data_IF_067531582026
#
_entry.id   IF_067531582026
#
_cell.length_a   1.000
_cell.length_b   1.000
_cell.length_c   1.000
_cell.angle_alpha   90.00
_cell.angle_beta   90.00
_cell.angle_gamma   90.00
#
_symmetry.space_group_name_H-M   'P 1'
#
loop_
_entity.id
_entity.type
_entity.pdbx_description
1 polymer ?
#
# COMPACT_ATOMS: atom_id res chain seq x y z
N UNK A 1 1.66 -1.57 20.23
CA UNK A 1 2.39 -2.69 19.76
C UNK A 1 1.61 -3.52 19.00
N UNK A 2 1.12 -3.58 17.77
CA UNK A 2 0.26 -3.86 16.97
C UNK A 2 0.85 -5.03 16.59
N UNK A 3 0.30 -6.77 17.59
CA UNK A 3 0.68 -7.96 17.08
C UNK A 3 -0.49 -8.49 16.00
N UNK A 4 -0.19 -9.75 15.28
CA UNK A 4 -0.52 -10.13 13.66
C UNK A 4 -2.01 -10.19 14.11
N UNK A 5 -2.90 -10.17 15.02
CA UNK A 5 -4.53 -10.37 15.14
C UNK A 5 -4.83 -8.87 14.85
N UNK A 6 -4.24 -8.32 15.39
CA UNK A 6 -4.86 -6.35 15.19
C UNK A 6 -4.88 -5.72 13.82
N UNK A 7 -3.84 -5.94 13.01
CA UNK A 7 -3.43 -6.19 11.38
C UNK A 7 -4.82 -6.41 10.83
N UNK A 8 -5.18 -7.45 10.78
CA UNK A 8 -6.27 -7.87 9.55
C UNK A 8 -7.62 -7.21 10.29
N UNK A 9 -7.52 -7.17 11.65
CA UNK A 9 -9.25 -6.23 12.45
C UNK A 9 -8.70 -4.70 11.95
N UNK A 10 -7.77 -4.00 11.77
CA UNK A 10 -7.55 -3.09 11.13
C UNK A 10 -8.09 -3.00 9.99
N UNK A 11 -7.55 -3.77 8.99
CA UNK A 11 -7.95 -3.84 7.72
C UNK A 11 -9.59 -3.67 7.40
N UNK A 12 -10.33 -4.50 8.22
CA UNK A 12 -11.54 -4.50 8.28
C UNK A 12 -12.33 -2.78 8.62
N UNK A 13 -11.26 -2.19 9.50
CA UNK A 13 -11.79 -0.93 10.11
C UNK A 13 -11.22 -0.08 9.16
N UNK A 14 -10.22 -0.16 8.42
CA UNK A 14 -9.80 0.71 7.33
C UNK A 14 -10.74 0.70 5.96
N UNK A 15 -11.26 -0.84 5.61
CA UNK A 15 -12.28 -0.52 4.71
C UNK A 15 -13.64 -0.19 4.71
N UNK A 16 -14.08 -0.12 5.95
CA UNK A 16 -14.93 1.00 6.28
C UNK A 16 -14.50 2.54 6.47
N UNK A 17 -13.51 2.75 6.77
CA UNK A 17 -13.46 4.32 6.61
C UNK A 17 -13.44 5.24 5.08
N UNK A 18 -12.98 3.78 4.04
CA UNK A 18 -13.14 3.94 2.49
C UNK A 18 -14.54 4.09 2.51
N UNK A 19 -15.51 3.09 2.91
CA UNK A 19 -17.08 3.16 2.50
C UNK A 19 -17.95 4.50 3.44
N UNK A 20 -17.09 4.68 4.51
CA UNK A 20 -17.88 5.97 4.90
C UNK A 20 -17.77 7.11 3.99
N UNK A 21 -16.92 7.28 2.91
CA UNK A 21 -16.67 8.84 2.40
C UNK A 21 -15.72 9.25 2.68
N UNK A 22 -15.05 9.15 3.67
CA UNK A 22 -13.61 9.39 4.19
C UNK A 22 -13.02 9.61 2.92
N UNK A 23 -12.73 10.48 2.16
CA UNK A 23 -11.44 10.60 0.87
C UNK A 23 -10.48 10.75 1.93
N UNK A 24 -10.52 9.77 3.09
CA UNK A 24 -8.72 10.35 3.57
C UNK A 24 -7.65 9.60 2.86
N UNK A 25 -7.16 9.87 2.27
CA UNK A 25 -5.85 9.37 2.10
C UNK A 25 -5.25 8.64 2.89
N UNK A 26 -5.18 8.83 4.15
CA UNK A 26 -4.89 8.25 5.43
C UNK A 26 -5.78 6.82 5.73
N UNK A 27 -6.89 6.61 5.13
CA UNK A 27 -7.28 5.20 4.64
C UNK A 27 -6.69 4.19 4.19
N UNK A 28 -6.19 4.70 2.99
CA UNK A 28 -5.61 4.39 1.69
C UNK A 28 -4.16 3.68 2.44
N UNK A 29 -3.40 4.82 3.01
CA UNK A 29 -2.41 4.16 2.92
C UNK A 29 -1.99 3.32 4.25
N UNK A 30 -2.70 3.68 5.19
CA UNK A 30 -2.93 2.62 6.67
C UNK A 30 -3.51 1.17 5.97
N UNK A 31 -4.01 1.01 5.19
CA UNK A 31 -4.57 -0.46 5.22
C UNK A 31 -3.53 -0.92 4.03
N UNK A 32 -2.76 0.02 3.06
CA UNK A 32 -1.61 -0.84 2.59
C UNK A 32 -0.48 -1.03 3.32
N UNK A 33 0.04 -0.15 4.61
CA UNK A 33 0.62 -0.98 5.36
C UNK A 33 0.39 -1.75 6.55
N UNK A 34 -1.41 -2.20 6.70
CA UNK A 34 -1.62 -3.30 7.45
C UNK A 34 -1.45 -4.50 6.31
N UNK A 35 -1.67 -4.74 4.85
CA UNK A 35 -1.40 -5.39 4.15
C UNK A 35 0.13 -5.73 3.93
N UNK A 36 1.09 -5.26 4.38
CA UNK A 36 2.42 -5.05 3.99
C UNK A 36 2.86 -5.67 5.82
N UNK A 37 2.36 -5.35 6.86
CA UNK A 37 2.98 -6.36 8.13
C UNK A 37 1.98 -7.48 8.02
N UNK A 38 0.97 -8.01 7.43
CA UNK A 38 0.44 -8.71 7.11
C UNK A 38 1.40 -9.72 6.29
N UNK A 39 2.37 -9.37 5.36
CA UNK A 39 3.52 -10.34 4.78
C UNK A 39 2.64 -9.95 2.96
N UNK A 40 1.64 -9.12 2.68
CA UNK A 40 0.88 -9.21 1.92
C UNK A 40 1.50 -8.42 1.23
N UNK A 41 2.68 -8.91 0.59
CA UNK A 41 3.27 -7.21 -0.21
C UNK A 41 2.64 -7.21 -1.58
N UNK A 42 2.08 -7.97 -2.29
CA UNK A 42 1.30 -7.69 -3.81
C UNK A 42 0.07 -6.21 -3.27
N UNK A 43 -0.63 -6.93 -2.08
CA UNK A 43 -2.08 -5.73 -1.89
C UNK A 43 -1.33 -4.47 -1.33
N UNK A 44 -0.07 -4.95 -0.61
CA UNK A 44 0.41 -3.31 0.35
C UNK A 44 0.66 -2.81 -0.69
N UNK A 45 1.40 -3.01 -2.29
CA UNK A 45 2.14 -2.07 -2.96
C UNK A 45 1.26 -1.56 -3.85
N UNK A 46 0.16 -2.23 -4.12
CA UNK A 46 -1.41 -1.82 -5.08
C UNK A 46 -2.60 -0.58 -4.13
N UNK A 47 -2.98 -1.22 -2.74
CA UNK A 47 -3.57 0.11 -2.55
C UNK A 47 -2.29 1.19 -2.03
N UNK A 48 -0.80 1.05 -1.81
CA UNK A 48 0.16 2.68 -1.28
C UNK A 48 -0.14 3.31 -2.60
N UNK A 49 0.05 2.34 -4.12
CA UNK A 49 0.10 2.82 -5.63
C UNK A 49 -1.06 3.97 -5.63
N UNK A 50 -2.27 2.74 -5.23
CA UNK A 50 -3.57 3.95 -5.61
C UNK A 50 -3.44 5.13 -4.78
N UNK A 51 -2.64 5.24 -2.87
CA UNK A 51 -2.83 5.74 -2.17
C UNK A 51 -2.05 7.61 -2.48
N UNK A 52 -0.91 7.16 -3.26
CA UNK A 52 -0.22 8.34 -3.74
C UNK A 52 -0.91 9.39 -4.63
N UNK A 53 -1.40 9.32 -5.62
CA UNK A 53 -2.34 10.21 -6.09
C UNK A 53 -3.26 11.31 -4.99
N UNK A 54 -3.58 10.84 -4.24
CA UNK A 54 -4.86 11.02 -3.07
C UNK A 54 -4.00 11.88 -2.22
N UNK A 55 -2.66 11.94 -1.80
CA UNK A 55 -1.82 12.49 -1.35
C UNK A 55 -1.72 14.06 -1.34
N UNK A 56 -2.70 14.25 -0.58
CA UNK A 56 -2.90 15.73 -0.49
C UNK A 56 -1.91 16.60 0.38
N UNK A 57 -1.22 16.40 1.40
CA UNK A 57 -0.44 15.97 2.36
C UNK A 57 1.03 15.92 2.37
N UNK A 58 1.97 16.51 2.68
CA UNK A 58 3.33 16.03 2.47
C UNK A 58 3.49 14.92 3.82
N UNK A 59 2.83 14.80 4.77
CA UNK A 59 2.91 14.00 6.10
C UNK A 59 2.28 12.64 5.46
N UNK A 60 1.01 12.57 4.13
CA UNK A 60 0.70 11.34 4.05
C UNK A 60 1.22 10.79 2.80
N UNK A 61 2.21 11.81 1.52
CA UNK A 61 2.56 11.34 0.72
C UNK A 61 3.89 10.69 1.41
N UNK A 62 4.48 10.70 2.11
CA UNK A 62 5.89 10.71 3.18
C UNK A 62 5.29 8.92 3.54
N UNK A 63 4.28 8.98 4.27
CA UNK A 63 3.73 7.69 4.96
C UNK A 63 3.50 6.79 3.99
N UNK A 64 3.14 7.08 2.20
CA UNK A 64 2.68 5.84 1.42
C UNK A 64 4.09 5.69 1.00
N UNK A 65 5.13 6.57 0.69
CA UNK A 65 6.69 6.67 0.12
C UNK A 65 7.08 5.32 1.02
N UNK A 66 7.56 5.72 2.38
CA UNK A 66 7.78 5.02 3.55
C UNK A 66 7.43 3.39 3.21
N UNK A 67 5.78 2.94 3.11
CA UNK A 67 5.09 2.21 2.74
C UNK A 67 6.03 1.05 1.57
N UNK A 68 5.84 2.33 0.54
CA UNK A 68 6.33 1.34 -0.87
C UNK A 68 7.57 1.02 -0.86
N UNK A 69 8.73 1.71 -0.07
CA UNK A 69 9.96 1.66 0.10
C UNK A 69 10.44 0.29 0.88
N UNK A 70 9.08 0.56 2.18
CA UNK A 70 9.10 -1.18 3.24
C UNK A 70 9.03 -1.83 2.32
N UNK A 71 8.00 -2.39 1.24
CA UNK A 71 7.53 -3.50 0.05
C UNK A 71 8.75 -3.82 -0.73
N UNK A 72 9.28 -2.87 -1.20
CA UNK A 72 10.63 -2.95 -2.32
C UNK A 72 12.28 -3.82 -1.13
N UNK A 73 12.27 -3.33 0.00
CA UNK A 73 13.20 -3.99 0.84
C UNK A 73 12.97 -4.95 1.17
N UNK A 74 11.98 -5.28 1.60
CA UNK A 74 11.66 -6.57 2.08
C UNK A 74 10.84 -7.60 1.40
N UNK A 75 10.49 -7.46 0.17
CA UNK A 75 9.54 -8.10 -0.59
C UNK A 75 10.53 -8.36 -1.68
N UNK A 76 10.92 -9.73 -1.88
CA UNK A 76 11.85 -9.32 -3.17
C UNK A 76 11.52 -9.82 -4.67
N UNK A 77 10.15 -9.81 -5.14
CA UNK A 77 9.51 -9.28 -6.22
C UNK A 77 9.18 -7.90 -6.21
N UNK A 78 9.82 -6.72 -5.40
CA UNK A 78 9.90 -5.39 -5.62
C UNK A 78 11.06 -4.78 -5.71
N UNK A 79 12.21 -5.62 -5.25
CA UNK A 79 13.25 -4.99 -5.20
C UNK A 79 13.86 -4.40 -6.29
N UNK A 80 13.32 -4.39 -7.35
CA UNK A 80 13.93 -3.89 -8.54
C UNK A 80 12.82 -2.47 -9.54
N UNK A 81 11.86 -2.87 -8.68
CA UNK A 81 10.64 -2.08 -9.20
C UNK A 81 10.75 -0.46 -9.08
N UNK A 82 10.99 0.39 -9.27
CA UNK A 82 11.28 1.92 -9.02
C UNK A 82 10.29 2.60 -8.27
N UNK A 83 10.12 3.52 -7.35
CA UNK A 83 9.17 3.71 -6.58
C UNK A 83 8.18 4.45 -7.55
N UNK A 84 6.77 4.38 -7.69
CA UNK A 84 6.24 5.55 -8.48
C UNK A 84 5.90 6.54 -7.90
N UNK A 85 6.99 7.52 -8.76
CA UNK A 85 6.81 9.14 -8.75
C UNK A 85 5.79 9.36 -9.65
N UNK A 86 5.62 10.57 -9.20
CA UNK A 86 4.47 11.37 -9.82
C UNK A 86 3.92 11.40 -11.38
N UNK A 87 4.49 10.53 -11.93
CA UNK A 87 4.30 10.64 -13.21
C UNK A 87 3.19 9.39 -13.45
N UNK A 88 1.81 9.46 -14.21
CA UNK A 88 0.99 8.46 -14.17
C UNK A 88 1.59 7.24 -14.63
N UNK A 89 1.79 6.12 -13.55
CA UNK A 89 1.69 4.95 -13.84
C UNK A 89 0.70 4.30 -15.16
N UNK A 90 1.36 4.32 -16.32
CA UNK A 90 0.84 3.11 -17.25
C UNK A 90 0.42 1.98 -16.73
N UNK A 91 -0.81 1.15 -16.89
CA UNK A 91 -1.35 0.21 -16.29
C UNK A 91 -0.23 -0.64 -16.46
N UNK A 92 0.79 -1.24 -15.37
CA UNK A 92 1.24 -2.46 -15.25
C UNK A 92 0.17 -3.48 -15.67
N UNK A 93 0.84 -4.28 -16.68
CA UNK A 93 0.03 -5.35 -17.48
C UNK A 93 0.41 -6.53 -16.03
N UNK A 94 -0.50 -7.29 -15.59
CA UNK A 94 -0.47 -8.39 -14.87
C UNK A 94 0.60 -9.33 -15.29
N UNK A 95 1.96 -8.86 -14.67
CA UNK A 95 3.13 -9.99 -15.04
C UNK A 95 2.86 -11.26 -14.59
N UNK A 96 2.82 -12.73 -15.22
CA UNK A 96 2.21 -13.99 -14.98
C UNK A 96 3.35 -14.83 -14.17
N UNK A 97 2.73 -14.78 -12.59
CA UNK A 97 3.86 -15.35 -11.62
C UNK A 97 3.82 -16.63 -12.20
N UNK A 98 4.39 -17.18 -12.95
CA UNK A 98 4.96 -18.41 -13.83
C UNK A 98 5.49 -19.57 -12.26
N UNK A 99 4.77 -19.77 -11.70
CA UNK A 99 5.27 -20.83 -10.42
C UNK A 99 5.75 -22.18 -11.38
N UNK A 100 6.62 -22.44 -10.62
CA UNK A 100 7.70 -23.72 -10.74
C UNK A 100 7.95 -24.58 -9.42
#
# INVERSE_FOLDING_TARGET
QYTRRNYEGSIESFEECVALGEEDVRCYYLRGWAHYFLAHCDEAWAVLNEALPLADTAQSLEAVQLGLGAVQRNCPGYTNVALPTDIPPTPIPPTPIGGI
#
